data_IF_880485798968
#
_entry.id   IF_880485798968
#
_cell.length_a   1.000
_cell.length_b   1.000
_cell.length_c   1.000
_cell.angle_alpha   90.00
_cell.angle_beta   90.00
_cell.angle_gamma   90.00
#
_symmetry.space_group_name_H-M   'P 1'
#
loop_
_entity.id
_entity.type
_entity.pdbx_description
1 polymer ?
#
# COMPACT_ATOMS: atom_id res chain seq x y z
N UNK A 1 -9.97 11.79 -6.88
CA UNK A 1 -8.61 11.17 -6.65
C UNK A 1 -7.72 11.98 -7.48
N UNK A 2 -7.88 12.85 -8.23
CA UNK A 2 -6.80 14.00 -8.65
C UNK A 2 -6.44 14.78 -7.77
N UNK A 3 -7.18 15.37 -6.82
CA UNK A 3 -7.12 16.04 -6.05
C UNK A 3 -5.73 15.46 -4.85
N UNK A 4 -6.01 14.24 -4.52
CA UNK A 4 -5.05 13.56 -3.59
C UNK A 4 -3.84 13.05 -4.55
N UNK A 5 -3.84 13.26 -5.48
CA UNK A 5 -2.78 12.76 -6.56
C UNK A 5 -1.89 13.88 -6.76
N UNK A 6 -2.32 15.26 -7.00
CA UNK A 6 -1.79 16.58 -7.01
C UNK A 6 -0.95 16.90 -5.36
N UNK A 7 -1.42 16.25 -4.07
CA UNK A 7 -1.06 16.70 -2.74
C UNK A 7 0.64 15.78 -2.88
N UNK A 8 0.24 14.35 -3.66
CA UNK A 8 1.24 13.58 -3.84
C UNK A 8 2.90 13.84 -4.61
N UNK A 9 1.86 14.51 -5.62
CA UNK A 9 3.13 14.97 -6.51
C UNK A 9 3.90 16.30 -6.15
N UNK A 10 3.45 17.17 -5.38
CA UNK A 10 4.01 18.29 -4.83
C UNK A 10 5.26 17.67 -3.56
N UNK A 11 4.64 16.68 -3.10
CA UNK A 11 5.42 16.22 -1.89
C UNK A 11 7.49 16.74 -2.28
N UNK A 12 8.10 16.82 -1.23
CA UNK A 12 9.64 16.40 -1.38
C UNK A 12 9.86 15.49 -1.55
N UNK A 13 10.96 14.27 -2.61
CA UNK A 13 11.22 13.17 -2.69
C UNK A 13 11.19 12.47 -1.49
N UNK A 14 12.07 12.94 -0.57
CA UNK A 14 12.21 12.03 0.90
C UNK A 14 10.97 12.15 1.85
N UNK A 15 10.07 12.55 1.45
CA UNK A 15 8.36 12.23 1.98
C UNK A 15 7.69 11.34 1.05
N UNK A 16 7.85 11.35 -0.25
CA UNK A 16 7.40 10.67 -1.09
C UNK A 16 7.76 9.05 -1.21
N UNK A 17 9.03 8.71 -0.63
CA UNK A 17 9.48 7.67 -0.48
C UNK A 17 9.08 7.06 0.67
N UNK A 18 8.76 7.44 1.85
CA UNK A 18 7.75 6.92 3.13
C UNK A 18 7.06 6.14 2.73
N UNK A 19 6.87 4.72 3.75
CA UNK A 19 6.24 3.80 3.54
C UNK A 19 4.80 4.16 3.10
N UNK A 20 3.77 5.18 4.26
CA UNK A 20 2.68 5.88 4.32
C UNK A 20 2.46 6.41 2.91
N UNK A 21 3.15 7.24 2.30
CA UNK A 21 3.16 7.93 1.41
C UNK A 21 3.12 7.14 -0.07
N UNK A 22 3.67 6.16 -0.14
CA UNK A 22 3.49 4.89 -1.01
C UNK A 22 2.07 3.73 -1.33
N UNK A 23 2.01 3.76 0.06
CA UNK A 23 0.77 3.24 0.11
C UNK A 23 -0.51 4.05 0.01
N UNK A 24 -0.48 5.44 0.34
CA UNK A 24 -1.77 6.33 0.04
C UNK A 24 -1.12 6.60 -1.86
N UNK A 25 -0.06 6.64 -2.18
CA UNK A 25 0.17 6.39 -4.29
C UNK A 25 -0.15 5.45 -4.39
N UNK A 26 -0.02 4.06 -4.38
CA UNK A 26 -0.98 2.88 -4.21
C UNK A 26 -2.43 3.18 -4.79
N UNK A 27 -3.11 3.34 -3.62
CA UNK A 27 -4.66 3.78 -3.37
C UNK A 27 -5.20 4.67 -4.09
N UNK A 28 -4.14 5.63 -4.35
CA UNK A 28 -4.87 6.70 -5.60
C UNK A 28 -4.96 6.36 -7.02
N UNK A 29 -3.72 5.64 -7.33
CA UNK A 29 -3.60 4.46 -8.72
C UNK A 29 -4.95 4.06 -8.57
N UNK A 30 -4.98 3.37 -8.00
CA UNK A 30 -5.87 1.96 -7.95
C UNK A 30 -7.61 3.05 -7.82
N UNK A 31 -7.58 4.24 -7.36
CA UNK A 31 -9.14 5.11 -7.12
C UNK A 31 -9.05 5.54 -8.99
N UNK A 32 -7.70 5.63 -9.51
CA UNK A 32 -7.58 6.50 -10.93
C UNK A 32 -7.98 5.25 -11.87
N UNK A 33 -8.10 4.32 -11.40
CA UNK A 33 -8.57 2.41 -12.01
C UNK A 33 -7.10 1.96 -12.83
N UNK A 34 -5.73 2.74 -12.44
CA UNK A 34 -4.38 2.11 -12.09
C UNK A 34 -4.02 1.06 -11.17
N UNK A 35 -4.85 -0.28 -11.78
CA UNK A 35 -4.59 -1.14 -10.92
C UNK A 35 -3.18 -1.98 -11.33
N UNK A 36 -1.99 -2.08 -12.21
CA UNK A 36 -1.00 -2.60 -13.03
C UNK A 36 -0.23 -1.38 -12.24
N UNK A 37 -0.07 0.09 -11.90
CA UNK A 37 0.57 1.11 -11.00
C UNK A 37 0.64 0.74 -9.69
N UNK A 38 -0.75 0.69 -9.29
CA UNK A 38 -0.74 0.54 -7.89
C UNK A 38 0.30 -1.26 -7.43
N UNK A 39 0.06 -1.74 -8.38
CA UNK A 39 0.58 -3.18 -8.07
C UNK A 39 1.89 -3.36 -7.79
N UNK A 40 3.02 -2.13 -8.93
CA UNK A 40 4.27 -2.24 -9.02
C UNK A 40 4.72 -1.34 -7.76
N UNK A 41 3.54 -0.42 -7.05
CA UNK A 41 4.61 -0.11 -5.82
C UNK A 41 4.11 -1.08 -5.20
N UNK A 42 3.42 -2.13 -4.41
CA UNK A 42 4.01 -3.46 -3.59
C UNK A 42 4.67 -4.48 -4.31
N UNK A 43 5.11 -4.30 -5.49
CA UNK A 43 6.10 -5.32 -5.89
C UNK A 43 7.55 -4.71 -5.72
N UNK A 44 7.74 -3.20 -5.87
CA UNK A 44 8.72 -2.87 -5.39
C UNK A 44 9.11 -2.61 -4.10
N UNK A 45 8.21 -2.50 -3.40
CA UNK A 45 8.27 -2.60 -1.48
C UNK A 45 8.60 -1.65 -1.00
N UNK A 46 7.88 -1.70 0.37
CA UNK A 46 7.92 -0.17 1.15
C UNK A 46 7.49 -0.72 2.86
N UNK A 47 7.33 -0.04 3.68
CA UNK A 47 7.89 -0.46 4.90
C UNK A 47 6.42 1.09 5.56
N UNK A 48 5.45 0.54 6.05
CA UNK A 48 4.70 1.87 6.81
C UNK A 48 5.02 1.54 8.42
N UNK A 49 5.94 2.01 8.93
CA UNK A 49 6.36 2.33 10.44
C UNK A 49 5.08 2.42 11.48
N UNK A 50 4.58 2.78 10.66
CA UNK A 50 3.48 3.62 11.73
C UNK A 50 2.02 3.13 11.79
N UNK A 51 2.02 1.48 11.37
CA UNK A 51 0.87 0.38 11.24
C UNK A 51 0.73 0.10 12.47
N UNK A 52 -0.60 0.30 12.79
CA UNK A 52 -1.04 -0.22 14.63
C UNK A 52 -1.38 -1.97 13.92
N UNK A 53 -1.54 -2.49 15.61
CA UNK A 53 -1.88 -3.85 15.39
C UNK A 53 -3.16 -4.15 14.74
N UNK A 54 -3.80 -5.10 13.91
CA UNK A 54 -4.83 -5.01 13.36
C UNK A 54 -5.16 -3.95 12.45
N UNK A 55 -4.29 -2.92 11.21
CA UNK A 55 -4.44 -2.34 10.48
C UNK A 55 -4.67 -3.07 9.21
N UNK A 56 -5.48 -2.88 8.52
CA UNK A 56 -6.23 -3.50 7.56
C UNK A 56 -5.70 -3.40 6.26
N UNK A 57 -5.32 -2.18 6.16
CA UNK A 57 -5.22 -1.20 5.11
C UNK A 57 -4.41 -1.97 4.05
N UNK A 58 -3.16 -2.72 4.36
CA UNK A 58 -2.62 -3.12 3.41
C UNK A 58 -2.75 -4.40 2.54
N UNK A 59 -3.72 -4.93 3.29
CA UNK A 59 -4.60 -6.18 2.67
C UNK A 59 -5.89 -5.64 1.88
N UNK A 60 -6.52 -4.82 2.50
CA UNK A 60 -7.85 -4.49 2.10
C UNK A 60 -7.20 -3.54 0.29
N UNK A 61 -6.36 -2.90 0.27
CA UNK A 61 -5.72 -2.73 -0.45
C UNK A 61 -5.35 -3.59 -1.90
N UNK A 62 -4.49 -4.13 -1.54
CA UNK A 62 -3.76 -5.17 -2.08
C UNK A 62 -5.21 -5.94 -2.58
N UNK A 63 -6.41 -6.95 -1.79
CA UNK A 63 -7.45 -7.48 -2.40
C UNK A 63 -8.17 -6.76 -3.07
N UNK A 64 -8.13 -5.58 -3.39
CA UNK A 64 -8.42 -4.33 -4.23
C UNK A 64 -8.15 -4.56 -5.57
N UNK A 65 -6.90 -5.02 -6.02
CA UNK A 65 -5.51 -4.98 -7.12
C UNK A 65 -6.12 -6.67 -7.22
N UNK A 66 -6.16 -7.18 -6.83
CA UNK A 66 -5.85 -8.76 -7.31
C UNK A 66 -6.67 -10.11 -6.28
N UNK A 67 -6.76 -11.23 -6.82
CA UNK A 67 -6.82 -12.45 -5.86
C UNK A 67 -5.93 -12.69 -4.77
N UNK A 68 -4.88 -12.68 -5.18
CA UNK A 68 -3.68 -13.26 -4.62
C UNK A 68 -3.54 -12.73 -3.27
N UNK A 69 -2.79 -13.87 -2.55
CA UNK A 69 -2.31 -13.65 -1.37
C UNK A 69 -1.48 -12.14 -1.24
N UNK A 70 -1.78 -11.63 0.06
CA UNK A 70 -0.74 -10.54 0.60
C UNK A 70 0.52 -11.06 0.42
N UNK A 71 1.71 -10.59 -0.39
CA UNK A 71 3.10 -10.46 0.12
C UNK A 71 3.28 -10.97 1.54
N UNK A 72 4.21 -11.99 1.99
CA UNK A 72 4.86 -11.93 2.91
C UNK A 72 5.14 -10.69 3.94
N UNK A 73 6.06 -10.10 3.34
CA UNK A 73 6.68 -8.71 3.90
C UNK A 73 5.64 -7.93 4.21
N UNK A 74 4.12 -7.74 4.11
CA UNK A 74 2.56 -7.17 4.14
C UNK A 74 2.04 -7.71 4.89
N UNK A 75 1.98 -8.98 5.51
CA UNK A 75 1.61 -9.53 6.04
C UNK A 75 1.93 -10.20 7.64
N UNK A 76 1.83 -9.19 8.11
CA UNK A 76 2.08 -8.48 9.65
C UNK A 76 1.41 -9.28 11.03
N UNK A 77 -0.01 -9.87 10.43
CA UNK A 77 -0.98 -10.56 10.96
C UNK A 77 0.13 -11.69 11.62
N UNK A 78 -0.19 -11.78 13.07
CA UNK A 78 0.23 -12.89 14.19
C UNK A 78 -0.87 -14.51 13.56
N UNK A 79 -0.08 -15.17 12.20
CA UNK A 79 -0.96 -16.25 12.35
C UNK A 79 -0.54 -17.33 13.74
N UNK A 80 -1.88 -17.90 14.02
CA UNK A 80 -1.36 -18.48 15.44
C UNK A 80 -0.76 -19.91 14.81
N UNK A 81 0.03 -20.18 15.76
CA UNK A 81 0.58 -21.19 15.45
C UNK A 81 -0.54 -22.38 14.62
N UNK A 82 -0.33 -22.87 13.65
CA UNK A 82 -1.08 -24.33 13.85
C UNK A 82 -0.98 -25.61 14.46
N UNK A 83 -1.88 -25.57 15.60
CA UNK A 83 -1.78 -27.17 16.11
C UNK A 83 -2.08 -28.42 15.06
#
# INVERSE_FOLDING_TARGET
>A
ADEAAAVLEGLRPGIRERGRFRLLHARVLLARGDREGARAVFDHGFEVADLREGDEVLSDTWAALTDEPLPARYDFRMRPARD
#
